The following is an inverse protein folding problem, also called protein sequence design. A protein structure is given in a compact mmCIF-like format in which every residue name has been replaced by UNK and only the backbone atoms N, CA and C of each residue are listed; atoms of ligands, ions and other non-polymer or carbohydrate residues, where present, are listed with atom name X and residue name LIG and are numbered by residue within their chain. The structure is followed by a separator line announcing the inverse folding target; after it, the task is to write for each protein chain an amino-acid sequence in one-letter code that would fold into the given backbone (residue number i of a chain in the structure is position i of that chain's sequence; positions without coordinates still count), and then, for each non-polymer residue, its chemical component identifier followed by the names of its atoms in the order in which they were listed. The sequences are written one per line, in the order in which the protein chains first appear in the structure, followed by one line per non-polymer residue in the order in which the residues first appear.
data_IF_566394835652
#
_entry.id   IF_566394835652
#
_cell.length_a   1.000
_cell.length_b   1.000
_cell.length_c   1.000
_cell.angle_alpha   90.00
_cell.angle_beta   90.00
_cell.angle_gamma   90.00
#
_symmetry.space_group_name_H-M   'P 1'
#
loop_
_entity.id
_entity.type
_entity.pdbx_description
1 polymer ?
#
# COMPACT_ATOMS: atom_id res chain seq x y z
N UNK A 1 -7.26 -3.30 10.13
CA UNK A 1 -8.42 -2.66 9.51
C UNK A 1 -9.21 -3.03 8.45
N UNK A 2 -8.43 -3.46 7.42
CA UNK A 2 -9.61 -4.05 6.13
C UNK A 2 -10.33 -5.13 6.35
N UNK A 3 -10.02 -6.53 7.46
CA UNK A 3 -10.70 -7.44 7.61
C UNK A 3 -12.16 -6.98 7.93
N UNK A 4 -12.11 -6.13 8.94
CA UNK A 4 -13.23 -5.71 10.13
C UNK A 4 -14.19 -5.12 8.91
N UNK A 5 -13.70 -4.27 7.94
CA UNK A 5 -14.61 -3.11 6.97
C UNK A 5 -14.74 -4.28 5.72
N UNK A 6 -14.57 -5.02 5.46
CA UNK A 6 -14.70 -6.15 4.63
C UNK A 6 -16.41 -6.00 3.65
N UNK A 7 -16.96 -6.39 5.13
CA UNK A 7 -18.63 -6.64 4.53
C UNK A 7 -18.99 -5.48 3.79
N UNK A 8 -18.67 -4.08 4.12
CA UNK A 8 -19.22 -2.90 4.00
C UNK A 8 -19.98 -3.03 2.12
N UNK A 9 -19.19 -3.74 1.40
CA UNK A 9 -19.57 -3.59 0.17
C UNK A 9 -20.68 -4.85 -0.33
N UNK A 10 -20.74 -5.59 0.14
CA UNK A 10 -21.76 -6.37 0.18
C UNK A 10 -22.89 -6.40 1.16
N UNK A 11 -22.92 -5.68 2.18
CA UNK A 11 -23.84 -5.15 2.98
C UNK A 11 -24.32 -3.62 2.37
N UNK A 12 -24.30 -2.88 1.53
CA UNK A 12 -24.39 -1.78 0.85
C UNK A 12 -24.48 -1.02 2.23
N UNK A 13 -23.62 -0.56 2.43
CA UNK A 13 -23.35 0.18 3.53
C UNK A 13 -22.33 1.75 2.92
N UNK A 14 -23.52 2.54 2.31
CA UNK A 14 -22.26 3.69 1.75
C UNK A 14 -21.63 4.46 2.49
N UNK A 15 -22.33 4.62 4.12
CA UNK A 15 -21.88 5.80 4.77
C UNK A 15 -20.30 4.62 5.06
N UNK A 16 -20.38 3.44 5.32
CA UNK A 16 -19.22 3.22 5.64
C UNK A 16 -18.28 3.26 4.81
N UNK A 17 -18.22 3.21 3.63
CA UNK A 17 -17.17 3.51 2.55
C UNK A 17 -16.77 4.43 2.72
N UNK A 18 -17.68 5.50 3.08
CA UNK A 18 -16.92 6.87 2.57
C UNK A 18 -16.46 7.13 4.05
N UNK A 19 -16.95 6.98 5.07
CA UNK A 19 -16.03 7.01 6.68
C UNK A 19 -14.39 6.57 6.17
N UNK A 20 -14.58 5.16 5.49
CA UNK A 20 -13.47 4.75 5.26
C UNK A 20 -12.43 5.07 3.93
N UNK A 21 -13.05 5.64 3.26
CA UNK A 21 -11.83 6.36 2.24
C UNK A 21 -12.00 7.75 2.55
N UNK A 22 -12.67 8.62 3.88
CA UNK A 22 -12.30 10.02 4.40
C UNK A 22 -11.02 9.23 5.14
N UNK A 23 -10.78 7.80 6.07
CA UNK A 23 -9.60 7.54 6.52
C UNK A 23 -8.82 7.41 6.31
N UNK A 24 -8.33 6.67 5.34
CA UNK A 24 -7.56 6.51 4.22
C UNK A 24 -6.93 8.30 3.38
N UNK A 25 -7.95 8.98 3.27
CA UNK A 25 -7.32 10.25 2.37
C UNK A 25 -6.56 10.85 3.72
N UNK A 26 -6.89 10.97 5.18
CA UNK A 26 -6.24 11.50 6.04
C UNK A 26 -4.87 11.29 6.27
N UNK A 27 -4.82 9.63 6.00
CA UNK A 27 -3.41 8.98 5.85
C UNK A 27 -2.26 9.55 4.82
N UNK A 28 -3.02 9.53 3.62
CA UNK A 28 -2.24 9.73 2.22
C UNK A 28 -0.90 10.79 2.52
N UNK A 29 -0.90 11.95 3.40
CA UNK A 29 0.47 12.62 3.37
C UNK A 29 1.32 11.79 4.23
N UNK A 30 0.94 11.03 5.40
CA UNK A 30 1.87 10.29 5.61
C UNK A 30 2.74 8.92 4.91
N UNK A 31 1.46 8.32 4.26
CA UNK A 31 1.90 7.05 2.90
C UNK A 31 2.87 7.31 2.43
N UNK A 32 2.72 9.01 1.48
CA UNK A 32 3.84 9.14 0.81
C UNK A 32 4.90 9.70 1.55
N UNK A 33 4.97 9.70 2.64
CA UNK A 33 6.27 10.12 3.50
C UNK A 33 6.98 8.82 3.43
N UNK A 34 6.43 8.13 3.69
CA UNK A 34 6.76 6.36 3.77
C UNK A 34 7.27 6.14 2.87
N UNK A 35 6.46 5.92 1.42
CA UNK A 35 7.19 5.54 0.07
C UNK A 35 8.43 6.55 0.12
N UNK A 36 8.64 7.83 0.21
CA UNK A 36 10.02 8.31 -0.40
C UNK A 36 10.82 8.43 0.77
N UNK A 37 10.88 7.94 2.15
CA UNK A 37 11.64 7.47 3.30
C UNK A 37 12.28 6.51 3.17
N UNK A 38 11.65 5.35 3.39
CA UNK A 38 11.62 4.13 3.49
C UNK A 38 12.31 3.10 2.06
N UNK A 39 11.65 3.75 0.97
CA UNK A 39 11.84 3.45 -0.42
C UNK A 39 12.45 3.79 -1.93
N UNK A 40 12.71 5.45 -1.06
CA UNK A 40 12.92 6.17 -2.54
C UNK A 40 11.62 6.17 -3.40
N UNK A 41 10.35 5.51 -3.59
CA UNK A 41 9.69 5.77 -4.27
C UNK A 41 8.80 6.96 -4.62
N UNK A 42 8.63 7.05 -5.83
CA UNK A 42 7.06 7.70 -5.83
C UNK A 42 5.78 7.18 -5.28
N UNK A 43 4.56 8.04 -5.25
CA UNK A 43 3.70 7.33 -4.82
C UNK A 43 3.16 7.07 -3.57
N UNK A 44 2.37 5.88 -3.01
CA UNK A 44 2.16 5.95 -1.68
C UNK A 44 2.35 4.46 -0.62
N UNK A 45 2.63 4.83 -0.01
CA UNK A 45 3.42 3.41 1.07
C UNK A 45 2.46 2.98 2.60
N UNK A 46 1.31 2.47 2.79
CA UNK A 46 0.96 2.49 4.24
C UNK A 46 1.66 1.41 4.70
N UNK A 47 1.81 1.62 5.94
CA UNK A 47 2.34 0.69 6.93
C UNK A 47 1.69 -0.07 7.57
N UNK A 48 2.18 -0.98 7.86
CA UNK A 48 1.31 -2.17 8.56
C UNK A 48 0.66 -2.08 10.18
N UNK A 49 1.88 -1.58 10.98
CA UNK A 49 1.34 -0.84 12.30
C UNK A 49 0.79 0.89 11.85
N UNK A 50 -0.07 1.72 11.47
CA UNK A 50 -0.28 2.96 11.16
C UNK A 50 -0.71 3.46 11.57
N UNK A 51 0.23 4.46 12.46
CA UNK A 51 -0.46 5.86 13.45
C UNK A 51 -1.56 6.61 12.79
N UNK A 52 -2.97 6.06 13.62
CA UNK A 52 -3.84 6.57 13.14
C UNK A 52 -4.02 8.10 12.96
N UNK A 53 -3.84 8.70 13.47
CA UNK A 53 -2.90 10.66 13.31
C UNK A 53 -2.25 11.12 11.95
N UNK A 54 -1.62 10.27 11.77
CA UNK A 54 -0.06 10.56 11.06
C UNK A 54 -0.37 9.66 9.27
N UNK A 55 -0.40 9.11 10.03
CA UNK A 55 -0.26 7.72 8.49
C UNK A 55 0.92 7.36 8.51
N UNK A 56 1.98 7.38 10.03
CA UNK A 56 3.29 6.72 9.36
C UNK A 56 3.08 5.66 10.11
N UNK A 57 5.03 5.50 9.69
CA UNK A 57 5.22 4.09 10.15
C UNK A 57 6.14 4.51 11.45
N UNK A 58 5.60 3.98 12.45
CA UNK A 58 6.30 4.05 13.97
C UNK A 58 6.25 2.72 14.44
N UNK A 59 6.57 1.32 13.92
CA UNK A 59 6.62 0.20 14.27
C UNK A 59 8.18 -0.12 13.16
N UNK A 60 9.33 0.32 13.49
CA UNK A 60 10.36 -0.27 13.01
C UNK A 60 11.31 -0.91 13.76
N UNK A 61 11.63 -2.31 13.68
CA UNK A 61 12.74 -2.87 14.24
C UNK A 61 13.30 -3.59 13.43
N UNK A 62 14.95 -4.31 14.09
CA UNK A 62 15.77 -4.97 13.14
C UNK A 62 14.84 -6.56 13.36
N UNK A 63 14.36 -6.59 14.26
CA UNK A 63 13.30 -8.09 14.17
C UNK A 63 12.34 -8.20 14.31
N UNK A 64 11.44 -7.07 13.21
CA UNK A 64 9.79 -6.95 12.98
C UNK A 64 10.37 -5.94 11.40
N UNK A 65 10.57 -6.40 10.00
CA UNK A 65 11.17 -5.94 9.08
C UNK A 65 9.48 -5.66 8.32
N UNK A 66 8.80 -5.55 8.96
CA UNK A 66 7.19 -5.08 8.79
C UNK A 66 7.03 -4.31 7.67
N UNK A 67 8.22 -3.22 7.84
CA UNK A 67 8.59 -1.86 7.22
C UNK A 67 8.45 -2.23 5.36
N UNK A 68 8.95 -3.88 4.95
CA UNK A 68 9.09 -4.28 3.47
C UNK A 68 7.86 -4.76 2.91
N UNK A 69 6.64 -4.69 4.00
CA UNK A 69 5.20 -5.04 3.48
C UNK A 69 4.30 -4.14 2.42
N UNK A 70 5.10 -4.23 1.09
CA UNK A 70 4.59 -3.15 -0.11
C UNK A 70 3.29 -3.94 -0.31
N UNK A 71 2.64 -4.76 0.01
CA UNK A 71 1.26 -5.42 -0.63
C UNK A 71 -0.18 -4.66 0.20
N UNK A 72 1.07 -4.19 1.71
CA UNK A 72 -0.47 -4.02 2.23
C UNK A 72 -1.26 -2.41 2.16
N UNK A 73 -0.21 -1.43 0.76
CA UNK A 73 -1.19 -0.64 0.89
C UNK A 73 -2.15 -0.99 -0.10
N UNK A 74 -1.56 -1.75 -1.47
CA UNK A 74 -3.40 -2.29 -2.51
C UNK A 74 -4.28 -2.92 -1.93
N UNK A 75 -3.80 -3.96 -0.48
CA UNK A 75 -4.74 -4.06 0.35
C UNK A 75 -5.74 -3.51 0.94
N UNK A 76 -5.48 -2.07 1.96
CA UNK A 76 -6.11 -1.36 2.28
C UNK A 76 -6.84 -0.74 1.17
N UNK A 77 -6.56 -0.18 0.11
CA UNK A 77 -7.61 0.50 -0.61
C UNK A 77 -8.80 -0.38 -1.44
N UNK A 78 -8.34 -1.86 -1.60
CA UNK A 78 -8.91 -3.45 -2.45
C UNK A 78 -10.49 -2.93 -2.00
N UNK A 79 -11.27 -2.75 -0.37
CA UNK A 79 -12.65 -2.62 0.17
C UNK A 79 -13.13 -1.30 -0.62
N UNK A 80 -12.95 -0.23 -0.87
CA UNK A 80 -13.40 0.97 -1.76
C UNK A 80 -13.58 0.82 -3.07
N UNK A 81 -12.82 0.18 -4.08
CA UNK A 81 -12.40 -0.85 -5.01
C UNK A 81 -13.97 -1.96 -4.99
N UNK A 82 -13.71 -3.01 -4.00
CA UNK A 82 -14.96 -4.00 -4.40
C UNK A 82 -16.71 -3.34 -4.04
N UNK A 83 -16.52 -2.22 -2.80
CA UNK A 83 -17.95 -1.54 -2.81
C UNK A 83 -18.11 -0.77 -4.28
N UNK A 84 -17.02 0.21 -5.32
CA UNK A 84 -18.21 0.64 -6.24
C UNK A 84 -17.86 -0.36 -7.32
N UNK A 85 -17.33 -1.01 -7.34
CA UNK A 85 -17.58 -2.31 -8.18
C UNK A 85 -18.97 -3.14 -8.08
N UNK A 86 -19.43 -3.65 -6.92
CA UNK A 86 -20.75 -3.93 -6.34
C UNK A 86 -21.99 -3.33 -6.26
N UNK A 87 -21.75 -1.34 -6.14
CA UNK A 87 -22.43 -0.37 -6.63
C UNK A 87 -22.59 -0.52 -7.65
N UNK A 88 -21.75 -0.09 -8.45
CA UNK A 88 -22.34 0.41 -9.79
C UNK A 88 -21.92 1.66 -9.54
N UNK A 89 -21.07 2.37 -8.60
CA UNK A 89 -20.76 3.53 -8.74
C UNK A 89 -19.55 4.09 -9.27
N UNK A 90 -19.49 4.58 -11.09
CA UNK A 90 -19.04 5.15 -11.57
C UNK A 90 -18.17 6.50 -11.13
N UNK A 91 -18.34 7.03 -10.24
CA UNK A 91 -18.26 8.30 -10.16
C UNK A 91 -17.34 8.27 -8.71
N UNK A 92 -17.82 6.96 -7.80
CA UNK A 92 -17.28 6.71 -6.68
C UNK A 92 -15.81 6.47 -7.06
N UNK A 93 -15.78 5.12 -7.98
CA UNK A 93 -14.66 4.66 -8.73
C UNK A 93 -13.87 5.66 -9.41
N UNK A 94 -14.23 6.73 -10.15
CA UNK A 94 -13.38 7.68 -10.99
C UNK A 94 -13.06 8.61 -10.27
N UNK A 95 -13.56 9.08 -8.96
CA UNK A 95 -13.15 10.04 -8.26
C UNK A 95 -12.69 9.95 -6.97
N UNK A 96 -13.04 8.97 -6.36
CA UNK A 96 -12.32 8.16 -5.19
C UNK A 96 -11.12 7.01 -5.27
N UNK A 97 -11.53 6.12 -5.88
CA UNK A 97 -10.59 4.99 -6.28
C UNK A 97 -9.59 4.92 -7.13
N UNK A 98 -9.55 5.40 -8.28
CA UNK A 98 -8.76 5.73 -9.36
C UNK A 98 -7.27 6.39 -8.88
N UNK A 99 -7.50 7.76 -8.28
CA UNK A 99 -6.65 8.19 -7.78
C UNK A 99 -5.63 7.42 -6.65
N UNK A 100 -6.33 6.91 -5.97
CA UNK A 100 -5.74 6.24 -5.03
C UNK A 100 -4.56 4.74 -5.78
N UNK A 101 -5.56 4.61 -6.80
CA UNK A 101 -4.28 3.28 -7.68
C UNK A 101 -3.75 3.95 -8.49
N UNK A 102 -3.89 5.30 -9.16
CA UNK A 102 -2.69 5.68 -9.57
C UNK A 102 -1.38 5.89 -8.82
N UNK A 103 -1.52 6.67 -7.84
CA UNK A 103 -0.57 7.09 -6.69
C UNK A 103 0.02 5.40 -6.21
N UNK A 104 -0.52 4.42 -6.03
CA UNK A 104 0.08 3.28 -5.63
C UNK A 104 0.10 2.36 -7.24
N UNK A 105 0.07 2.82 -7.84
CA UNK A 105 0.58 2.24 -9.43
C UNK A 105 1.92 3.34 -9.81
N UNK A 106 2.13 4.07 -9.56
CA UNK A 106 3.32 5.48 -9.39
C UNK A 106 4.44 3.94 -8.27
N UNK A 107 4.18 3.93 -7.28
CA UNK A 107 5.10 3.56 -6.40
C UNK A 107 5.55 2.28 -6.80
N UNK A 108 4.43 1.54 -7.65
CA UNK A 108 4.91 -0.30 -7.85
C UNK A 108 5.74 -0.11 -9.27
N UNK A 109 5.76 1.06 -9.92
CA UNK A 109 6.39 1.33 -11.63
C UNK A 109 7.64 1.47 -11.05
N UNK A 110 7.51 2.39 -9.75
CA UNK A 110 9.49 2.65 -9.19
C UNK A 110 10.00 1.23 -8.45
N UNK A 111 9.00 0.72 -8.08
CA UNK A 111 9.84 -0.30 -6.90
C UNK A 111 9.97 -1.65 -7.85
N UNK A 112 9.58 -2.00 -8.88
CA UNK A 112 9.77 -3.43 -9.82
C UNK A 112 10.57 -2.44 -10.61
N UNK A 113 11.82 -3.39 -10.23
CA UNK A 113 12.77 -3.22 -11.87
C UNK A 113 12.23 -4.15 -12.42
N UNK A 114 12.56 -3.94 -14.27
CA UNK A 114 12.80 -5.35 -15.69
C UNK A 114 14.03 -6.04 -15.20
N UNK A 115 13.62 -7.03 -14.80
CA UNK A 115 14.80 -8.33 -15.02
C UNK A 115 14.66 -8.92 -16.21
N UNK A 116 15.77 -9.53 -16.61
CA UNK A 116 15.81 -10.19 -17.69
C UNK A 116 14.48 -11.43 -17.53
N UNK A 117 13.80 -12.29 -16.79
CA UNK A 117 13.34 -13.21 -17.09
C UNK A 117 11.68 -12.80 -16.66
N UNK A 118 11.19 -11.20 -16.52
CA UNK A 118 10.02 -10.25 -16.28
C UNK A 118 10.24 -9.70 -14.37
N UNK A 119 9.73 -8.67 -14.10
CA UNK A 119 10.12 -7.74 -13.42
C UNK A 119 10.44 -8.53 -11.67
N UNK A 120 11.15 -7.87 -10.96
CA UNK A 120 12.29 -8.32 -9.95
C UNK A 120 11.54 -7.46 -8.92
N UNK A 121 11.72 -7.56 -7.62
CA UNK A 121 11.29 -6.57 -6.68
C UNK A 121 12.63 -5.91 -6.19
N UNK A 122 12.66 -4.21 -6.58
CA UNK A 122 13.85 -3.80 -5.77
C UNK A 122 14.07 -3.63 -4.51
N UNK A 123 14.71 -4.39 -3.74
CA UNK A 123 15.42 -3.71 -2.18
C UNK A 123 16.20 -2.46 -2.11
N UNK A 124 15.58 -1.32 -1.82
CA UNK A 124 16.49 0.16 -1.42
C UNK A 124 16.91 -0.42 -0.19
N UNK A 125 17.75 -1.21 -0.38
CA UNK A 125 19.70 -1.87 0.52
C UNK A 125 20.21 -0.19 0.40
N UNK A 126 20.73 0.26 0.67
CA UNK A 126 21.68 1.21 0.52
C UNK A 126 23.19 0.59 0.17
N UNK A 127 22.95 0.93 -1.03
CA UNK A 127 24.31 0.25 -2.06
C UNK A 127 25.37 -0.78 -1.34
N UNK A 128 25.25 -1.86 -0.89
CA UNK A 128 26.42 -3.05 -0.27
C UNK A 128 25.48 -4.19 0.02
N UNK A 129 25.59 -5.12 -0.67
CA UNK A 129 25.19 -6.22 -0.86
C UNK A 129 23.46 -6.69 -1.57
N UNK A 130 23.55 -6.70 -2.22
CA UNK A 130 22.22 -7.69 -2.72
C UNK A 130 23.10 -9.43 -2.56
N UNK A 131 22.75 -9.94 -1.94
CA UNK A 131 22.84 -11.60 -1.97
C UNK A 131 21.80 -12.54 -3.17
N UNK A 132 22.57 -12.55 -4.14
CA UNK A 132 21.60 -13.54 -4.82
C UNK A 132 20.71 -14.46 -4.08
N UNK A 133 19.31 -14.30 -4.80
CA UNK A 133 18.68 -15.68 -4.01
C UNK A 133 18.98 -17.33 -4.21
N UNK A 134 20.89 -17.49 -4.88
CA UNK A 134 20.66 -18.53 -4.63
C UNK A 134 22.06 -18.65 -3.42
N UNK A 135 22.32 -18.19 -2.53
CA UNK A 135 22.54 -18.29 -1.13
C UNK A 135 22.28 -17.91 -0.18
N UNK A 136 20.86 -18.29 0.07
CA UNK A 136 20.33 -18.38 0.93
C UNK A 136 19.64 -19.82 1.71
N UNK A 137 21.07 -20.00 1.24
CA UNK A 137 21.13 -21.36 2.01
C UNK A 137 21.99 -21.07 3.63
N UNK A 138 21.28 -21.75 5.09
CA UNK A 138 21.35 -21.55 5.99
C UNK A 138 22.85 -22.09 6.65
N UNK A 139 23.30 -20.88 7.57
CA UNK A 139 24.52 -21.58 8.63
C UNK A 139 24.09 -20.59 9.78
#
# INVERSE_FOLDING_TARGET
MNLAISSFGMGNFPEIAEAYYQFIVRQLPGWRINAKYHTGCRGILASLNTDPETGYETHFTVSHPALYWVGGTGWNIRPLYDYALLSGDATFMKEKVLPLYQELGLFYEDYLLKGKMGCTISFPVNHRKIIPAENAVLD
#
